data_IF_353486089513
#
_entry.id   IF_353486089513
#
_cell.length_a   1.000
_cell.length_b   1.000
_cell.length_c   1.000
_cell.angle_alpha   90.00
_cell.angle_beta   90.00
_cell.angle_gamma   90.00
#
_symmetry.space_group_name_H-M   'P 1'
#
loop_
_entity.id
_entity.type
_entity.pdbx_description
1 polymer ?
#
# COMPACT_ATOMS: atom_id res chain seq x y z
N UNK A 1 -3.03 27.31 -7.34
CA UNK A 1 -1.75 26.90 -6.41
C UNK A 1 -2.18 26.04 -6.27
N UNK A 2 -1.39 24.56 -5.76
CA UNK A 2 -1.59 23.24 -5.32
C UNK A 2 -2.10 23.08 -4.05
N UNK A 3 -3.34 23.57 -3.99
CA UNK A 3 -3.94 23.43 -2.39
C UNK A 3 -3.93 22.26 -1.03
N UNK A 4 -2.57 21.46 -1.41
CA UNK A 4 -2.06 20.33 -0.93
C UNK A 4 -1.20 19.78 -0.75
N UNK A 5 -0.41 19.52 -0.10
CA UNK A 5 0.97 18.84 0.33
C UNK A 5 0.47 17.54 -0.13
N UNK A 6 1.82 16.74 -0.34
CA UNK A 6 1.97 15.62 -0.77
C UNK A 6 2.67 14.44 -0.12
N UNK A 7 2.45 13.64 0.92
CA UNK A 7 3.87 12.17 0.76
C UNK A 7 2.94 11.03 0.29
N UNK A 8 4.39 10.61 -0.14
CA UNK A 8 4.74 9.76 -0.73
C UNK A 8 5.21 8.33 0.41
N UNK A 9 4.71 7.49 -0.27
CA UNK A 9 5.10 5.96 0.39
C UNK A 9 5.43 5.25 -0.69
N UNK A 10 7.08 5.14 -1.00
CA UNK A 10 7.43 4.44 -2.16
C UNK A 10 7.62 3.03 -1.64
N UNK A 11 7.39 1.85 -2.48
CA UNK A 11 7.63 0.69 -2.66
C UNK A 11 7.86 -0.47 -1.12
N UNK A 12 6.51 -0.14 -0.39
CA UNK A 12 6.50 -0.18 1.03
C UNK A 12 6.11 -2.24 0.69
N UNK A 13 6.98 -3.12 1.04
CA UNK A 13 6.81 -4.15 0.95
C UNK A 13 6.32 -4.24 2.26
N UNK A 14 5.68 -5.38 2.38
CA UNK A 14 5.00 -6.10 3.39
C UNK A 14 4.35 -7.84 3.08
N UNK A 15 4.08 -8.59 4.22
CA UNK A 15 3.73 -10.16 3.59
C UNK A 15 2.77 -10.67 3.82
N UNK A 16 1.75 -10.54 3.47
CA UNK A 16 0.53 -10.81 3.72
C UNK A 16 -0.39 -12.46 3.08
N UNK A 17 -1.50 -12.62 3.73
CA UNK A 17 -2.03 -13.54 2.84
C UNK A 17 -3.00 -13.48 2.13
N UNK A 18 -3.28 -13.68 1.14
CA UNK A 18 -4.07 -12.86 -0.22
C UNK A 18 -4.81 -14.08 -0.77
N UNK A 19 -5.52 -14.14 -1.38
CA UNK A 19 -5.95 -14.85 -2.68
C UNK A 19 -6.85 -15.84 -2.56
N UNK A 20 -7.85 -16.43 -3.61
CA UNK A 20 -9.21 -16.94 -3.34
C UNK A 20 -8.44 -18.85 -3.12
N UNK A 21 -7.44 -19.32 -3.87
CA UNK A 21 -7.04 -20.49 -3.86
C UNK A 21 -6.51 -21.02 -2.17
N UNK A 22 -7.12 -22.55 -1.80
CA UNK A 22 -6.62 -22.69 -0.79
C UNK A 22 -5.34 -22.76 -0.50
N UNK A 23 -3.98 -22.55 -1.41
CA UNK A 23 -2.63 -22.72 -1.26
C UNK A 23 -2.26 -21.30 -0.82
N UNK A 24 -3.07 -20.36 -1.54
CA UNK A 24 -2.92 -18.88 -1.12
C UNK A 24 -3.27 -18.31 0.13
N UNK A 25 -4.45 -18.87 0.73
CA UNK A 25 -4.51 -18.38 1.98
C UNK A 25 -3.92 -19.77 3.32
N UNK A 26 -2.79 -20.38 2.59
CA UNK A 26 -1.53 -21.13 3.42
C UNK A 26 -0.23 -20.60 3.25
N UNK A 27 -0.09 -19.65 2.98
CA UNK A 27 1.12 -19.15 2.55
C UNK A 27 1.26 -17.63 2.46
N UNK A 28 1.97 -16.92 3.11
CA UNK A 28 2.22 -15.65 2.97
C UNK A 28 2.64 -14.90 1.55
N UNK A 29 2.14 -13.94 1.10
CA UNK A 29 2.49 -13.76 -0.39
C UNK A 29 3.16 -12.10 -0.06
N UNK A 30 4.46 -11.59 -0.89
CA UNK A 30 4.58 -10.46 -0.83
C UNK A 30 4.11 -9.50 -1.07
N UNK A 31 3.82 -8.40 -0.97
CA UNK A 31 3.10 -7.58 -1.76
C UNK A 31 3.75 -5.75 -1.94
N UNK A 32 4.23 -5.40 -2.75
CA UNK A 32 4.75 -3.73 -2.79
C UNK A 32 3.37 -2.92 -3.10
N UNK A 33 3.45 -1.60 -2.32
CA UNK A 33 2.29 -0.89 -1.88
C UNK A 33 2.91 0.26 -2.12
N UNK A 34 2.71 1.24 -3.37
CA UNK A 34 2.78 2.43 -3.41
C UNK A 34 1.68 3.17 -2.66
N UNK A 35 1.89 4.60 -1.73
CA UNK A 35 0.41 5.07 -0.94
C UNK A 35 0.91 7.19 -1.62
N UNK A 36 0.16 7.69 -1.69
CA UNK A 36 0.10 8.85 -2.00
C UNK A 36 -0.89 9.19 -1.26
N UNK A 37 -0.24 10.59 -0.09
CA UNK A 37 -1.26 11.32 0.40
C UNK A 37 -1.31 12.81 0.55
N UNK A 38 -2.08 13.00 0.61
CA UNK A 38 -3.11 14.32 -0.10
C UNK A 38 -3.17 14.97 1.52
N UNK A 39 -2.44 15.86 1.86
CA UNK A 39 -2.42 16.61 2.99
C UNK A 39 -3.27 17.98 2.74
N UNK A 40 -4.35 18.32 3.44
CA UNK A 40 -4.96 19.81 3.26
C UNK A 40 -4.25 20.79 4.19
N UNK A 41 -3.91 22.00 3.64
CA UNK A 41 -3.34 23.18 4.43
C UNK A 41 -3.84 23.66 5.71
N UNK A 42 -3.95 23.53 6.60
CA UNK A 42 -4.34 24.70 7.70
C UNK A 42 -4.44 26.00 8.03
#
# INVERSE_FOLDING_TARGET
MNDFDQIFIEDLKCYATIGIFDWERQTKQPLIINLTLDISKI
#
